data_IF_307203930792
#
_entry.id   IF_307203930792
#
_cell.length_a   1.000
_cell.length_b   1.000
_cell.length_c   1.000
_cell.angle_alpha   90.00
_cell.angle_beta   90.00
_cell.angle_gamma   90.00
#
_symmetry.space_group_name_H-M   'P 1'
#
loop_
_entity.id
_entity.type
_entity.pdbx_description
1 polymer ?
#
# COMPACT_ATOMS: atom_id res chain seq x y z
N UNK A 1 53.73 5.74 9.12
CA UNK A 1 52.90 4.69 8.03
C UNK A 1 51.53 4.74 9.22
N UNK A 2 51.87 5.63 10.28
CA UNK A 2 50.73 5.65 11.43
C UNK A 2 49.25 6.47 11.01
N UNK A 3 49.73 7.46 9.64
CA UNK A 3 48.69 8.88 9.48
C UNK A 3 48.03 8.29 8.59
N UNK A 4 48.24 7.42 7.36
CA UNK A 4 47.63 6.82 6.61
C UNK A 4 46.04 5.83 6.88
N UNK A 5 46.44 5.48 8.60
CA UNK A 5 45.73 4.95 9.01
C UNK A 5 44.29 5.43 9.59
N UNK A 6 45.16 6.96 9.76
CA UNK A 6 43.87 8.08 10.49
C UNK A 6 43.14 8.57 9.19
N UNK A 7 43.44 8.76 7.77
CA UNK A 7 42.44 9.28 6.81
C UNK A 7 41.76 8.22 6.71
N UNK A 8 42.11 7.16 6.42
CA UNK A 8 41.25 5.70 5.97
C UNK A 8 40.14 5.61 7.03
N UNK A 9 40.26 5.93 8.71
CA UNK A 9 38.91 6.08 9.43
C UNK A 9 38.03 7.28 8.79
N UNK A 10 38.69 8.13 8.50
CA UNK A 10 37.35 9.28 8.33
C UNK A 10 36.85 9.07 7.00
N UNK A 11 36.98 8.59 6.28
CA UNK A 11 36.10 8.13 4.84
C UNK A 11 35.10 7.42 4.76
N UNK A 12 35.07 6.27 5.93
CA UNK A 12 33.38 5.66 6.55
C UNK A 12 32.10 6.55 6.98
N UNK A 13 32.61 7.44 6.95
CA UNK A 13 31.02 8.31 7.48
C UNK A 13 30.17 8.22 6.15
N UNK A 14 29.72 6.82 6.09
CA UNK A 14 28.64 6.41 5.52
C UNK A 14 27.30 7.09 6.03
N UNK A 15 26.47 8.33 5.55
CA UNK A 15 25.91 8.90 6.24
C UNK A 15 24.47 7.98 5.42
N UNK A 16 24.23 7.43 7.01
CA UNK A 16 22.53 6.71 6.39
C UNK A 16 21.74 7.44 6.16
N UNK A 17 21.76 7.23 4.89
CA UNK A 17 20.66 8.54 3.69
C UNK A 17 19.31 7.70 3.91
N UNK A 18 18.76 7.30 5.04
CA UNK A 18 17.28 6.92 5.12
C UNK A 18 16.69 7.89 6.24
N UNK A 19 16.98 9.15 5.98
CA UNK A 19 16.27 10.16 6.51
C UNK A 19 15.25 10.61 5.99
N UNK A 20 13.84 10.75 6.68
CA UNK A 20 12.25 10.73 6.04
C UNK A 20 12.36 12.55 5.97
N UNK A 21 12.00 13.11 4.66
CA UNK A 21 11.90 14.16 4.37
C UNK A 21 10.97 14.79 5.39
N UNK A 22 11.01 15.96 6.32
CA UNK A 22 10.08 16.65 6.94
C UNK A 22 8.57 17.00 5.91
N UNK A 23 7.18 16.81 6.54
CA UNK A 23 6.30 16.98 5.97
C UNK A 23 5.43 17.67 7.26
N UNK A 24 5.50 19.55 7.47
CA UNK A 24 4.31 19.79 8.41
C UNK A 24 2.84 19.79 7.59
N UNK A 25 1.81 19.51 8.35
CA UNK A 25 0.53 19.81 7.95
C UNK A 25 -0.18 20.74 8.87
N UNK A 26 -0.17 22.28 8.62
CA UNK A 26 -1.50 23.15 9.12
C UNK A 26 -2.84 22.37 8.85
N UNK A 27 -3.55 22.00 10.53
CA UNK A 27 -4.62 21.80 10.80
C UNK A 27 -5.59 23.28 10.33
N UNK A 28 -5.10 24.52 10.76
CA UNK A 28 -6.31 25.55 10.63
C UNK A 28 -6.06 25.78 9.02
N UNK A 29 -5.28 26.01 8.02
CA UNK A 29 -5.03 26.32 6.87
C UNK A 29 -5.48 25.31 5.58
N UNK A 30 -5.63 23.73 6.54
CA UNK A 30 -5.73 22.28 5.56
C UNK A 30 -4.84 22.32 4.41
N UNK A 31 -3.42 22.26 4.90
CA UNK A 31 -2.10 22.39 3.56
C UNK A 31 -1.11 21.87 4.43
N UNK A 32 -0.24 21.39 3.30
CA UNK A 32 1.23 20.71 3.97
C UNK A 32 2.21 22.08 3.49
N UNK A 33 3.24 21.97 3.68
CA UNK A 33 4.60 23.14 3.75
C UNK A 33 4.15 23.99 3.47
N UNK A 34 2.97 25.05 3.75
CA UNK A 34 2.44 26.33 3.67
C UNK A 34 2.41 26.55 2.14
N UNK A 35 1.91 25.01 1.22
CA UNK A 35 1.41 25.35 -0.20
C UNK A 35 2.69 24.70 -0.72
N UNK A 36 3.98 24.33 -0.47
CA UNK A 36 5.18 24.12 -1.39
C UNK A 36 4.29 22.49 -1.50
N UNK A 37 4.71 22.03 -2.86
CA UNK A 37 4.81 20.70 -3.35
C UNK A 37 5.84 19.28 -2.55
N UNK A 38 4.68 17.96 -2.12
CA UNK A 38 5.21 17.14 -1.41
C UNK A 38 7.07 16.14 -1.89
N UNK A 39 7.27 16.17 -0.75
CA UNK A 39 8.55 15.39 -1.48
C UNK A 39 8.09 14.32 -2.88
N UNK A 40 9.21 14.49 -3.75
CA UNK A 40 8.85 13.27 -5.05
C UNK A 40 10.14 12.16 -4.04
N UNK A 41 9.99 10.81 -5.03
CA UNK A 41 10.52 9.22 -4.70
C UNK A 41 11.32 9.27 -3.66
N UNK A 42 10.62 10.12 -2.29
CA UNK A 42 11.06 9.25 -1.23
C UNK A 42 10.05 9.15 -0.06
N UNK A 43 10.61 8.69 1.20
CA UNK A 43 9.88 8.80 2.32
C UNK A 43 10.04 10.11 2.86
N UNK A 44 8.43 10.06 3.53
CA UNK A 44 8.71 11.72 4.52
C UNK A 44 7.65 11.31 6.09
N UNK A 45 8.13 12.21 6.71
CA UNK A 45 7.64 12.29 8.10
C UNK A 45 6.56 12.89 8.16
N UNK A 46 5.59 12.88 8.34
CA UNK A 46 4.25 13.94 8.20
C UNK A 46 4.26 14.33 9.69
N UNK A 47 4.06 15.57 10.09
CA UNK A 47 3.65 16.32 11.26
C UNK A 47 3.12 17.28 11.58
N UNK A 48 2.41 17.20 12.56
CA UNK A 48 1.22 18.32 12.74
C UNK A 48 0.75 18.66 14.35
N UNK A 49 -0.15 19.71 14.32
CA UNK A 49 -0.88 19.54 15.94
C UNK A 49 -1.54 19.26 15.65
N UNK A 50 -1.98 18.04 17.31
CA UNK A 50 -3.00 17.90 17.09
C UNK A 50 -4.10 18.52 18.54
N UNK A 51 -5.53 18.00 17.38
CA UNK A 51 -6.89 19.00 18.09
C UNK A 51 -6.99 18.36 19.39
N UNK A 52 -7.34 18.92 20.58
CA UNK A 52 -7.55 18.98 21.81
C UNK A 52 -8.44 17.89 21.54
N UNK A 53 -8.58 16.33 22.61
CA UNK A 53 -9.25 14.89 22.66
C UNK A 53 -8.78 14.38 21.76
N UNK A 54 -8.33 14.74 20.64
CA UNK A 54 -7.37 13.78 19.73
C UNK A 54 -6.58 12.72 20.10
N UNK A 55 -7.06 11.17 19.93
CA UNK A 55 -5.96 10.33 20.40
C UNK A 55 -5.36 9.26 19.38
N UNK A 56 -5.97 9.68 18.48
CA UNK A 56 -5.54 8.77 17.05
C UNK A 56 -5.44 9.43 15.97
N UNK A 57 -4.93 9.62 15.16
CA UNK A 57 -5.14 10.10 13.34
C UNK A 57 -4.76 9.25 12.89
N UNK A 58 -5.30 8.81 11.61
CA UNK A 58 -5.16 7.74 10.15
C UNK A 58 -5.29 8.90 9.00
N UNK A 59 -4.07 8.01 8.28
CA UNK A 59 -3.92 8.95 7.13
C UNK A 59 -3.91 7.74 6.28
N UNK A 60 -4.93 8.18 5.40
CA UNK A 60 -4.79 7.59 3.72
C UNK A 60 -4.47 8.54 1.94
N UNK A 61 -4.25 8.26 1.73
CA UNK A 61 -3.47 8.62 0.51
C UNK A 61 -3.90 8.01 -0.88
N UNK A 62 -4.74 8.41 -1.79
CA UNK A 62 -5.20 8.51 -3.02
C UNK A 62 -4.42 8.72 -4.18
N UNK A 63 -4.72 8.31 -5.15
CA UNK A 63 -4.64 9.34 -6.67
C UNK A 63 -5.26 9.93 -6.57
N UNK A 64 -6.79 10.07 -6.55
CA UNK A 64 -7.77 11.07 -6.94
C UNK A 64 -9.08 10.90 -5.75
N UNK A 65 -9.86 12.01 -5.52
CA UNK A 65 -10.96 11.47 -4.22
C UNK A 65 -11.73 10.43 -4.34
N UNK A 66 -11.96 9.84 -3.15
CA UNK A 66 -12.69 8.70 -2.86
C UNK A 66 -12.33 7.17 -4.02
N UNK A 67 -10.99 7.10 -4.52
CA UNK A 67 -11.22 6.35 -5.67
C UNK A 67 -10.11 5.28 -4.50
N UNK A 68 -9.06 4.74 -5.11
CA UNK A 68 -8.51 3.42 -4.64
C UNK A 68 -7.35 4.20 -3.71
N UNK A 69 -7.26 3.17 -2.32
CA UNK A 69 -6.14 3.57 -1.07
C UNK A 69 -5.04 3.66 -1.39
N UNK A 70 -3.90 3.93 -1.88
CA UNK A 70 -2.62 3.87 -2.30
C UNK A 70 -1.67 3.27 -0.81
N UNK A 71 -2.48 4.64 -0.30
CA UNK A 71 -1.31 3.96 1.48
C UNK A 71 -2.25 4.76 2.83
N UNK A 72 -2.15 3.76 3.76
CA UNK A 72 -2.57 3.55 5.04
C UNK A 72 -1.72 4.23 6.16
N UNK A 73 -1.24 5.33 7.12
CA UNK A 73 -0.44 5.05 7.85
C UNK A 73 -1.39 6.01 9.44
N UNK A 74 -1.24 5.16 10.64
CA UNK A 74 -1.90 5.82 11.52
C UNK A 74 -0.88 6.34 12.70
N UNK A 75 -1.54 7.11 13.32
CA UNK A 75 -0.53 7.43 15.07
C UNK A 75 -1.38 7.42 15.54
N UNK A 76 -0.91 6.73 17.18
CA UNK A 76 -1.65 6.85 18.04
C UNK A 76 -1.08 6.72 19.40
N UNK A 77 -1.84 8.60 20.11
CA UNK A 77 -1.17 8.46 21.42
C UNK A 77 -0.92 7.60 22.63
N UNK A 78 0.07 7.59 22.72
CA UNK A 78 1.27 6.60 23.83
C UNK A 78 0.14 6.48 25.74
N UNK A 79 -0.50 7.71 25.56
CA UNK A 79 -0.99 7.85 27.09
C UNK A 79 -2.20 8.83 26.91
N UNK A 80 -3.41 8.39 27.77
CA UNK A 80 -4.75 8.37 27.53
C UNK A 80 -4.85 10.23 28.52
N UNK A 81 -3.75 10.41 28.83
CA UNK A 81 -3.88 12.11 29.59
C UNK A 81 -3.03 12.81 29.32
N UNK A 82 -2.30 12.96 28.64
CA UNK A 82 -0.95 13.35 27.97
C UNK A 82 -1.94 14.86 26.62
N UNK A 83 -1.44 15.53 26.65
CA UNK A 83 -1.71 16.77 25.51
C UNK A 83 -0.81 16.89 24.79
N UNK A 84 -0.40 15.33 23.83
CA UNK A 84 0.18 15.99 22.82
C UNK A 84 -0.12 17.17 21.59
N UNK A 85 1.17 18.14 21.76
CA UNK A 85 1.12 19.22 20.73
C UNK A 85 0.93 18.64 19.41
N UNK A 86 1.42 17.59 19.26
CA UNK A 86 1.98 17.20 18.12
C UNK A 86 1.58 16.02 17.81
N UNK A 87 1.70 15.33 16.54
CA UNK A 87 1.92 14.40 15.89
C UNK A 87 2.90 13.91 14.91
N UNK A 88 3.51 12.74 14.65
CA UNK A 88 4.32 12.15 13.93
C UNK A 88 4.18 10.96 13.10
N UNK A 89 3.54 11.07 11.92
CA UNK A 89 3.51 9.99 11.08
C UNK A 89 4.51 9.53 9.85
N UNK A 90 4.95 8.56 9.81
CA UNK A 90 6.27 7.84 9.08
C UNK A 90 5.24 7.44 7.65
N UNK A 91 5.44 8.47 6.88
CA UNK A 91 5.16 7.73 5.60
C UNK A 91 5.93 7.25 4.53
N UNK A 92 5.88 5.73 4.30
CA UNK A 92 6.54 4.76 3.89
C UNK A 92 6.21 4.93 2.19
N UNK A 93 5.22 5.62 1.37
CA UNK A 93 5.08 5.69 0.54
C UNK A 93 5.61 6.74 -0.58
N UNK A 94 6.37 6.23 -1.06
CA UNK A 94 7.28 7.42 -2.20
C UNK A 94 6.17 7.70 -3.08
N UNK A 95 6.04 8.97 -3.26
CA UNK A 95 5.21 10.07 -4.17
C UNK A 95 5.70 9.80 -5.36
N UNK A 96 5.22 9.63 -6.44
CA UNK A 96 5.74 9.51 -7.97
C UNK A 96 5.85 11.35 -7.90
N UNK A 97 6.74 11.94 -8.89
CA UNK A 97 7.40 13.26 -9.23
C UNK A 97 6.24 13.62 -10.84
N UNK A 98 5.88 14.92 -10.14
CA UNK A 98 4.98 15.03 -11.51
C UNK A 98 3.31 14.61 -11.17
N UNK A 99 3.33 14.59 -10.29
CA UNK A 99 1.44 13.94 -9.96
C UNK A 99 0.83 14.43 -8.98
N UNK A 100 -0.67 14.95 -8.92
CA UNK A 100 -0.77 15.46 -7.57
C UNK A 100 -1.72 13.93 -6.75
N UNK A 101 -1.96 14.46 -5.54
CA UNK A 101 -2.61 13.00 -4.83
C UNK A 101 -3.56 13.65 -3.81
N UNK A 102 -4.55 13.09 -3.32
CA UNK A 102 -5.36 13.53 -2.02
C UNK A 102 -5.12 13.20 -1.09
N UNK A 103 -5.28 13.48 0.18
CA UNK A 103 -4.46 13.22 1.32
C UNK A 103 -6.06 13.26 2.24
N UNK A 104 -6.34 12.25 3.22
CA UNK A 104 -7.42 12.32 4.33
C UNK A 104 -6.58 12.27 4.85
N UNK A 105 -6.86 13.09 6.58
CA UNK A 105 -6.59 12.95 7.73
C UNK A 105 -7.88 12.56 8.29
N UNK A 106 -8.02 11.82 9.50
CA UNK A 106 -9.12 11.05 9.90
C UNK A 106 -8.70 11.57 11.65
N UNK A 107 -9.24 12.32 12.28
CA UNK A 107 -8.65 12.81 13.56
C UNK A 107 -10.12 11.90 14.17
N UNK A 108 -9.75 10.72 15.54
CA UNK A 108 -10.31 10.20 16.69
C UNK A 108 -10.33 10.52 17.80
N UNK A 109 -11.28 10.72 18.47
CA UNK A 109 -10.90 11.38 20.09
C UNK A 109 -11.66 10.11 20.97
N UNK A 110 -11.30 9.96 22.08
CA UNK A 110 -11.88 8.80 22.65
C UNK A 110 -13.10 9.53 23.11
N UNK A 111 -13.91 8.48 23.77
CA UNK A 111 -15.69 8.07 23.44
C UNK A 111 -15.20 8.79 25.29
N UNK A 112 -15.73 9.74 25.70
CA UNK A 112 -16.14 9.68 27.63
C UNK A 112 -16.65 8.63 27.74
N UNK A 113 -16.83 8.27 29.18
CA UNK A 113 -17.71 7.03 29.93
C UNK A 113 -19.12 7.82 29.61
N UNK A 114 -19.70 8.51 29.62
CA UNK A 114 -21.32 9.14 29.40
C UNK A 114 -21.58 9.03 27.83
N UNK A 115 -20.31 8.93 26.09
CA UNK A 115 -20.99 8.85 25.44
C UNK A 115 -21.06 7.55 24.79
N UNK A 116 -19.80 6.78 25.58
CA UNK A 116 -19.59 5.29 25.60
C UNK A 116 -21.12 4.67 26.19
N UNK A 117 -21.34 5.19 27.43
CA UNK A 117 -22.88 4.43 27.64
C UNK A 117 -24.22 4.46 27.13
N UNK A 118 -23.86 5.87 26.24
CA UNK A 118 -25.52 6.30 25.59
C UNK A 118 -25.02 5.24 24.43
N UNK A 119 -23.80 5.06 23.43
CA UNK A 119 -23.56 4.59 22.26
C UNK A 119 -23.91 2.77 22.57
N UNK A 120 -23.63 1.94 24.28
CA UNK A 120 -24.18 0.79 24.40
C UNK A 120 -25.47 1.10 24.23
N UNK A 121 -25.86 1.90 25.06
CA UNK A 121 -27.75 2.16 25.09
C UNK A 121 -28.33 2.29 24.12
N UNK A 122 -27.91 2.49 22.73
CA UNK A 122 -28.16 2.92 21.57
C UNK A 122 -28.48 1.42 20.87
N UNK A 123 -27.08 0.60 21.03
CA UNK A 123 -26.91 -0.89 20.44
C UNK A 123 -27.32 -1.71 20.97
N UNK A 124 -27.68 -1.76 22.09
CA UNK A 124 -28.20 -2.90 23.03
C UNK A 124 -30.33 -2.53 22.45
N UNK A 125 -30.37 -1.78 22.44
CA UNK A 125 -31.85 -0.87 22.12
C UNK A 125 -31.92 -1.50 20.95
N UNK A 126 -30.87 -1.14 19.60
CA UNK A 126 -31.59 -1.46 18.46
C UNK A 126 -31.45 -3.33 18.26
N UNK A 127 -30.81 -3.77 18.78
CA UNK A 127 -30.22 -5.14 18.81
C UNK A 127 -31.39 -6.22 19.38
N UNK A 128 -32.00 -5.39 20.30
CA UNK A 128 -33.15 -5.63 20.99
C UNK A 128 -34.79 -5.82 20.71
N UNK A 129 -34.83 -4.33 20.22
CA UNK A 129 -35.90 -4.16 18.79
C UNK A 129 -35.93 -5.22 18.19
N UNK A 130 -34.65 -5.43 17.41
CA UNK A 130 -34.68 -6.39 16.24
C UNK A 130 -34.76 -7.97 16.88
N UNK A 131 -34.60 -8.29 17.58
CA UNK A 131 -34.79 -9.52 18.14
C UNK A 131 -35.83 -9.94 18.83
N UNK A 132 -36.94 -8.93 18.86
CA UNK A 132 -38.69 -8.70 20.11
C UNK A 132 -39.09 -8.91 18.84
N UNK A 133 -39.05 -8.07 17.50
CA UNK A 133 -39.65 -8.21 16.11
C UNK A 133 -39.35 -9.76 15.22
N UNK A 134 -37.93 -10.00 15.67
CA UNK A 134 -38.13 -11.58 14.96
C UNK A 134 -38.45 -12.61 15.46
N UNK A 135 -38.63 -12.69 16.71
CA UNK A 135 -38.99 -13.60 17.53
C UNK A 135 -40.72 -13.49 18.04
N UNK A 136 -41.42 -14.70 17.52
CA UNK A 136 -42.96 -14.70 17.51
C UNK A 136 -43.00 -15.98 18.54
N UNK A 137 -43.79 -15.52 19.85
CA UNK A 137 -43.96 -16.97 20.84
C UNK A 137 -45.24 -17.10 20.50
N UNK A 138 -45.87 -18.21 20.03
CA UNK A 138 -46.87 -19.08 19.74
C UNK A 138 -47.32 -19.82 21.01
N UNK A 139 -48.54 -20.35 20.87
CA UNK A 139 -48.52 -21.04 22.25
C UNK A 139 -48.52 -22.31 22.74
N UNK A 140 -47.62 -23.37 21.70
CA UNK A 140 -46.85 -24.12 21.68
C UNK A 140 -45.64 -24.55 21.41
N UNK A 141 -44.85 -23.37 20.48
CA UNK A 141 -43.53 -22.94 20.00
C UNK A 141 -43.33 -22.02 19.95
N UNK A 142 -41.79 -21.34 19.98
CA UNK A 142 -41.25 -20.46 19.42
C UNK A 142 -41.14 -20.32 17.81
N UNK A 143 -41.75 -19.31 17.03
CA UNK A 143 -40.91 -19.53 15.44
C UNK A 143 -40.23 -18.12 15.29
N UNK A 144 -39.30 -18.31 14.38
CA UNK A 144 -38.52 -17.26 13.99
C UNK A 144 -39.22 -16.62 12.97
N UNK A 145 -39.09 -15.12 12.54
CA UNK A 145 -39.28 -14.83 11.25
C UNK A 145 -38.34 -14.86 10.05
N UNK A 146 -37.37 -15.46 10.54
CA UNK A 146 -36.17 -15.23 9.84
C UNK A 146 -35.39 -16.51 10.26
N UNK A 147 -34.87 -17.39 9.21
CA UNK A 147 -33.81 -18.03 9.42
C UNK A 147 -32.40 -18.05 10.06
N UNK A 148 -32.62 -18.58 11.54
CA UNK A 148 -30.99 -18.38 12.39
C UNK A 148 -30.17 -17.28 11.57
N UNK A 149 -29.57 -18.22 10.45
CA UNK A 149 -28.59 -17.58 9.82
C UNK A 149 -28.62 -16.26 9.44
N UNK A 150 -29.71 -15.66 8.86
CA UNK A 150 -30.37 -14.56 8.43
C UNK A 150 -30.00 -13.12 9.57
N UNK A 151 -30.24 -13.83 10.61
CA UNK A 151 -30.55 -12.90 11.96
C UNK A 151 -29.26 -13.10 12.62
N UNK A 152 -28.34 -13.82 12.26
CA UNK A 152 -26.81 -13.43 12.55
C UNK A 152 -26.62 -12.33 12.18
N UNK A 153 -26.77 -12.25 9.91
CA UNK A 153 -26.10 -11.37 9.23
C UNK A 153 -26.58 -10.34 9.02
N UNK A 154 -27.96 -10.04 9.74
CA UNK A 154 -28.99 -8.81 10.27
C UNK A 154 -28.07 -8.08 11.29
N UNK A 155 -27.71 -8.88 12.52
CA UNK A 155 -27.25 -8.36 13.60
C UNK A 155 -26.29 -8.09 13.84
N UNK A 156 -25.25 -8.30 12.44
CA UNK A 156 -23.94 -8.44 12.42
C UNK A 156 -23.73 -6.96 11.68
N UNK A 157 -24.99 -6.47 11.13
CA UNK A 157 -25.14 -5.72 10.44
C UNK A 157 -25.30 -4.34 11.50
N UNK A 158 -26.15 -4.65 12.16
CA UNK A 158 -26.51 -3.53 12.88
C UNK A 158 -25.27 -3.28 13.86
N UNK A 159 -24.32 -4.32 14.21
CA UNK A 159 -23.47 -4.07 14.98
C UNK A 159 -22.41 -3.30 14.26
N UNK A 160 -22.09 -3.65 12.81
CA UNK A 160 -21.23 -3.17 11.84
C UNK A 160 -21.28 -1.42 11.68
N UNK A 161 -22.76 -0.88 11.47
CA UNK A 161 -23.35 0.31 11.23
C UNK A 161 -22.83 0.73 12.41
N UNK A 162 -23.43 0.87 13.72
CA UNK A 162 -23.19 1.64 14.95
C UNK A 162 -21.55 1.93 15.18
N UNK A 163 -20.79 0.53 14.46
CA UNK A 163 -19.83 1.11 14.94
C UNK A 163 -18.71 1.36 13.97
N UNK A 164 -19.42 2.01 13.00
CA UNK A 164 -18.60 2.53 11.21
C UNK A 164 -17.91 3.31 11.79
N UNK A 165 -17.98 4.05 12.76
CA UNK A 165 -17.18 5.65 12.64
C UNK A 165 -16.34 5.32 14.10
N UNK A 166 -16.43 4.15 14.64
CA UNK A 166 -15.41 4.14 16.09
C UNK A 166 -14.00 3.12 15.35
N UNK A 167 -13.31 3.65 16.47
CA UNK A 167 -11.97 2.94 15.62
C UNK A 167 -11.40 2.66 17.12
N UNK A 168 -10.85 1.19 17.40
CA UNK A 168 -10.47 0.32 18.67
C UNK A 168 -9.16 0.73 18.60
N UNK A 169 -7.94 1.56 19.54
CA UNK A 169 -6.77 1.33 19.20
C UNK A 169 -6.19 0.01 19.52
N UNK A 170 -6.41 -1.41 20.12
CA UNK A 170 -6.34 -2.73 19.43
C UNK A 170 -6.51 -2.97 17.82
N UNK A 171 -7.20 -2.28 17.67
CA UNK A 171 -7.21 -2.57 15.77
C UNK A 171 -8.28 -3.91 16.11
N UNK A 172 -9.06 -3.71 17.56
CA UNK A 172 -9.99 -5.07 16.55
C UNK A 172 -11.09 -4.58 16.21
N UNK A 173 -11.80 -5.41 15.12
CA UNK A 173 -12.78 -5.36 14.63
C UNK A 173 -13.59 -6.42 14.79
N UNK A 174 -15.23 -5.98 14.58
CA UNK A 174 -16.37 -7.08 14.87
C UNK A 174 -16.48 -7.82 14.06
N UNK A 175 -15.97 -8.57 14.14
CA UNK A 175 -15.99 -10.34 12.71
C UNK A 175 -17.28 -11.10 12.68
N UNK A 176 -18.14 -10.49 13.57
CA UNK A 176 -19.37 -11.20 13.73
C UNK A 176 -19.46 -11.58 14.99
N UNK A 177 -20.97 -12.00 14.97
CA UNK A 177 -21.22 -12.85 16.39
C UNK A 177 -20.46 -13.99 16.43
N UNK A 178 -20.37 -14.95 17.36
CA UNK A 178 -19.88 -16.60 17.62
C UNK A 178 -20.91 -17.54 17.10
N UNK A 179 -20.50 -18.33 17.41
CA UNK A 179 -21.41 -19.90 17.07
C UNK A 179 -22.10 -19.57 18.09
N UNK A 180 -21.75 -19.56 19.41
CA UNK A 180 -22.48 -19.99 20.20
C UNK A 180 -24.05 -18.49 20.15
N UNK A 181 -23.73 -17.49 20.10
CA UNK A 181 -25.26 -16.66 19.82
C UNK A 181 -25.93 -17.44 18.40
N UNK A 182 -25.22 -18.07 17.67
CA UNK A 182 -25.75 -18.88 16.26
C UNK A 182 -26.61 -20.28 16.92
N UNK A 183 -26.25 -20.99 17.86
CA UNK A 183 -26.51 -21.88 18.30
C UNK A 183 -27.72 -21.48 19.49
N UNK A 184 -27.43 -20.46 19.99
CA UNK A 184 -28.68 -19.91 20.95
C UNK A 184 -29.68 -19.84 20.40
N UNK A 185 -30.01 -19.24 19.15
CA UNK A 185 -30.87 -18.84 17.98
C UNK A 185 -31.59 -20.22 17.16
N UNK A 186 -30.68 -20.91 16.93
CA UNK A 186 -31.00 -21.91 16.68
C UNK A 186 -31.91 -22.86 18.04
N UNK A 187 -31.36 -23.30 18.70
CA UNK A 187 -32.21 -23.60 19.97
C UNK A 187 -33.45 -22.86 20.91
N UNK A 188 -33.58 -21.62 20.21
CA UNK A 188 -34.80 -20.36 20.26
C UNK A 188 -35.85 -21.45 19.33
N UNK A 189 -35.55 -21.99 18.33
CA UNK A 189 -36.39 -22.09 16.79
C UNK A 189 -36.96 -23.47 17.03
N UNK A 190 -35.98 -23.77 17.90
CA UNK A 190 -36.29 -25.54 18.24
C UNK A 190 -37.29 -25.72 19.52
N UNK A 191 -37.40 -24.81 20.57
CA UNK A 191 -38.09 -24.78 21.79
C UNK A 191 -39.49 -25.36 21.35
N UNK A 192 -39.91 -26.22 21.94
CA UNK A 192 -40.69 -26.61 22.55
C UNK A 192 -41.69 -25.86 23.79
N UNK A 193 -42.39 -25.69 23.90
CA UNK A 193 -43.22 -24.78 25.01
C UNK A 193 -43.95 -25.52 26.03
N UNK A 194 -44.27 -27.08 25.44
CA UNK A 194 -45.23 -28.43 25.69
C UNK A 194 -43.94 -28.69 27.37
N UNK A 195 -42.75 -28.94 27.13
CA UNK A 195 -41.61 -29.07 28.11
C UNK A 195 -41.63 -28.64 28.95
N UNK A 196 -41.75 -26.99 29.10
CA UNK A 196 -41.59 -26.28 30.33
C UNK A 196 -42.40 -26.29 31.66
N UNK A 197 -43.30 -27.37 31.55
CA UNK A 197 -44.29 -27.28 32.59
C UNK A 197 -43.45 -27.97 33.91
N UNK A 198 -42.54 -28.80 33.93
CA UNK A 198 -41.20 -29.52 34.50
C UNK A 198 -40.02 -28.31 35.01
N UNK A 199 -39.57 -27.44 34.59
CA UNK A 199 -38.80 -26.39 35.01
C UNK A 199 -39.47 -25.39 36.03
N UNK A 200 -40.41 -24.72 35.88
CA UNK A 200 -41.08 -23.59 36.24
C UNK A 200 -41.78 -23.97 37.49
N UNK A 201 -42.85 -25.09 37.46
CA UNK A 201 -43.89 -25.40 38.62
C UNK A 201 -43.38 -25.41 39.92
N UNK A 202 -41.99 -25.23 40.27
CA UNK A 202 -41.33 -25.29 41.81
C UNK A 202 -41.49 -24.13 42.05
N UNK A 203 -42.06 -23.16 41.60
CA UNK A 203 -41.72 -21.41 41.94
C UNK A 203 -42.80 -20.87 42.34
N UNK A 204 -44.05 -21.41 41.83
CA UNK A 204 -45.93 -20.50 41.97
C UNK A 204 -46.71 -21.44 41.53
N UNK A 205 -47.71 -21.71 42.65
CA UNK A 205 -48.82 -23.03 42.83
C UNK A 205 -50.19 -21.99 41.86
N UNK A 206 -49.73 -20.78 41.39
CA UNK A 206 -51.17 -20.56 41.07
C UNK A 206 -50.97 -19.54 39.74
N UNK A 207 -50.40 -20.01 38.79
CA UNK A 207 -50.14 -19.38 37.58
C UNK A 207 -50.66 -20.40 36.07
N UNK A 208 -51.70 -19.29 35.20
CA UNK A 208 -51.84 -20.45 34.29
C UNK A 208 -51.32 -20.95 33.36
N UNK A 209 -51.53 -22.10 32.41
CA UNK A 209 -50.68 -22.57 31.84
C UNK A 209 -49.72 -22.08 30.87
N UNK A 210 -51.03 -20.98 30.25
CA UNK A 210 -50.35 -20.42 28.97
C UNK A 210 -49.31 -19.02 29.74
N UNK A 211 -49.32 -18.46 30.62
CA UNK A 211 -48.69 -17.35 31.54
C UNK A 211 -47.03 -18.02 31.66
N UNK A 212 -47.09 -19.39 32.41
CA UNK A 212 -46.03 -19.92 32.83
C UNK A 212 -44.94 -20.50 31.18
N UNK A 213 -45.79 -20.65 30.08
CA UNK A 213 -45.17 -21.21 28.74
C UNK A 213 -44.45 -19.89 28.09
N UNK A 214 -45.46 -18.63 28.28
CA UNK A 214 -44.72 -17.25 27.89
C UNK A 214 -43.90 -16.94 28.44
N UNK A 215 -43.68 -17.06 30.14
CA UNK A 215 -42.64 -16.82 30.91
C UNK A 215 -41.32 -17.01 30.27
N UNK A 216 -41.50 -18.85 29.93
CA UNK A 216 -40.09 -19.37 29.86
C UNK A 216 -39.52 -19.09 28.65
N UNK A 217 -40.87 -18.51 27.09
CA UNK A 217 -40.03 -18.36 26.19
C UNK A 217 -39.40 -16.69 26.24
N UNK A 218 -40.04 -15.91 26.90
CA UNK A 218 -39.63 -14.52 28.20
C UNK A 218 -38.11 -14.61 28.38
N UNK A 219 -37.97 -15.60 29.43
CA UNK A 219 -36.41 -16.10 29.68
C UNK A 219 -35.92 -16.17 28.87
N UNK A 220 -35.93 -17.23 27.96
CA UNK A 220 -34.45 -17.71 26.61
C UNK A 220 -34.59 -16.76 25.74
N UNK A 221 -35.48 -15.69 25.54
CA UNK A 221 -34.75 -14.23 24.44
C UNK A 221 -34.45 -13.42 25.21
N UNK A 222 -34.58 -13.34 26.35
CA UNK A 222 -33.85 -12.62 27.81
C UNK A 222 -32.29 -13.08 27.73
N UNK A 223 -32.12 -14.50 28.02
CA UNK A 223 -30.89 -14.92 27.90
C UNK A 223 -30.45 -14.58 26.83
N UNK A 224 -30.91 -14.80 25.39
CA UNK A 224 -30.22 -14.66 24.48
C UNK A 224 -29.52 -13.00 24.16
N UNK A 225 -30.34 -12.26 24.58
CA UNK A 225 -29.80 -10.80 24.61
C UNK A 225 -29.20 -10.08 25.19
N UNK A 226 -28.86 -10.75 26.55
CA UNK A 226 -27.94 -11.07 27.49
C UNK A 226 -26.13 -11.45 26.84
N UNK A 227 -26.56 -12.91 26.02
CA UNK A 227 -25.43 -13.06 25.18
C UNK A 227 -25.02 -12.00 23.74
N UNK A 228 -26.04 -11.48 23.34
CA UNK A 228 -25.50 -10.83 21.99
C UNK A 228 -24.97 -9.51 23.00
N UNK A 229 -26.08 -9.10 23.72
CA UNK A 229 -25.24 -7.80 24.56
C UNK A 229 -23.78 -7.65 24.81
N UNK A 230 -23.53 -8.95 25.87
CA UNK A 230 -22.20 -9.17 26.19
C UNK A 230 -21.16 -9.29 24.69
N UNK A 231 -21.59 -10.29 24.09
CA UNK A 231 -20.84 -10.10 22.94
C UNK A 231 -20.49 -8.68 22.04
N UNK A 232 -21.58 -8.01 21.82
CA UNK A 232 -20.99 -6.77 20.95
C UNK A 232 -20.68 -5.71 21.84
N UNK A 233 -20.75 -5.78 23.26
CA UNK A 233 -19.91 -4.82 24.09
C UNK A 233 -18.31 -4.92 24.36
N UNK A 234 -17.99 -6.44 23.93
CA UNK A 234 -16.57 -6.63 23.63
C UNK A 234 -16.09 -6.19 22.42
N UNK A 235 -16.41 -5.39 21.41
CA UNK A 235 -15.86 -5.11 20.31
C UNK A 235 -16.20 -3.53 21.07
N UNK A 236 -16.61 -2.90 22.12
CA UNK A 236 -16.76 -0.95 22.29
C UNK A 236 -15.69 -1.25 23.28
N UNK A 237 -14.57 -2.54 23.85
CA UNK A 237 -13.52 -2.44 24.33
C UNK A 237 -12.88 -0.88 24.72
N UNK A 238 -12.17 -1.08 26.10
CA UNK A 238 -11.52 0.37 26.70
C UNK A 238 -10.84 1.01 25.80
N UNK A 239 -10.99 2.20 25.19
CA UNK A 239 -9.81 2.64 24.91
C UNK A 239 -10.84 3.34 22.92
N UNK A 240 -12.14 2.98 22.50
CA UNK A 240 -13.16 2.84 21.62
C UNK A 240 -12.68 4.51 21.47
N UNK A 241 -12.51 4.82 20.23
CA UNK A 241 -12.30 6.12 19.50
C UNK A 241 -13.15 6.47 18.26
N UNK A 242 -13.95 7.82 19.01
CA UNK A 242 -15.03 8.23 17.54
C UNK A 242 -14.36 8.81 16.52
N UNK A 243 -15.18 8.87 15.18
CA UNK A 243 -14.31 9.85 14.14
C UNK A 243 -14.76 11.43 14.38
N UNK A 244 -14.31 11.98 14.68
CA UNK A 244 -14.45 13.50 14.89
C UNK A 244 -14.51 14.67 14.27
N UNK A 245 -13.48 14.58 13.37
CA UNK A 245 -13.01 15.62 12.30
C UNK A 245 -12.61 14.70 10.86
N UNK A 246 -12.74 15.00 9.69
CA UNK A 246 -12.04 14.91 8.61
C UNK A 246 -11.46 16.11 7.60
N UNK A 247 -10.07 16.02 7.86
CA UNK A 247 -9.94 17.05 6.95
C UNK A 247 -9.51 16.21 5.17
N UNK A 248 -9.87 16.93 4.08
CA UNK A 248 -9.18 16.69 2.68
C UNK A 248 -8.50 17.56 2.41
N UNK A 249 -7.01 17.00 1.49
CA UNK A 249 -6.70 17.81 0.86
C UNK A 249 -6.59 17.09 -0.65
N UNK A 250 -6.90 17.93 -1.42
CA UNK A 250 -7.24 17.60 -2.75
C UNK A 250 -6.19 17.99 -3.56
N UNK A 251 -5.53 16.86 -5.07
CA UNK A 251 -5.30 17.22 -5.71
C UNK A 251 -3.92 17.76 -4.95
N UNK A 252 -3.06 17.77 -4.35
CA UNK A 252 -1.82 18.17 -3.60
C UNK A 252 -0.88 18.01 -4.58
N UNK A 253 0.08 19.04 -4.87
CA UNK A 253 1.29 18.92 -6.17
C UNK A 253 2.48 18.05 -5.18
N UNK A 254 2.92 17.19 -6.27
CA UNK A 254 4.90 16.28 -5.63
C UNK A 254 5.36 17.58 -6.51
N UNK A 255 6.88 17.65 -5.84
CA UNK A 255 8.17 18.09 -6.90
C UNK A 255 8.15 17.37 -7.94
N UNK A 256 8.25 18.05 -9.25
CA UNK A 256 8.82 17.90 -10.35
C UNK A 256 9.78 17.27 -10.30
N UNK A 257 9.88 15.93 -10.85
CA UNK A 257 10.89 14.70 -11.45
C UNK A 257 11.50 15.33 -12.82
N UNK A 258 12.80 15.09 -12.89
CA UNK A 258 13.61 15.23 -14.11
C UNK A 258 12.84 14.16 -15.04
N UNK A 259 12.74 14.01 -16.16
CA UNK A 259 13.21 13.21 -16.97
C UNK A 259 14.68 13.31 -17.68
N UNK A 260 15.29 11.72 -17.50
CA UNK A 260 17.13 11.96 -17.80
C UNK A 260 17.06 10.98 -19.03
N UNK A 261 17.71 11.68 -20.05
CA UNK A 261 18.52 10.52 -21.34
C UNK A 261 19.53 10.98 -20.81
N UNK A 262 20.43 9.75 -21.21
CA UNK A 262 21.80 9.66 -20.49
C UNK A 262 22.57 9.85 -22.10
N UNK A 263 23.55 10.27 -22.17
CA UNK A 263 24.37 9.87 -23.02
C UNK A 263 25.35 8.84 -22.90
N UNK A 264 25.62 7.52 -23.41
CA UNK A 264 26.72 6.45 -23.16
C UNK A 264 27.43 7.03 -24.20
N UNK A 265 29.14 6.80 -23.60
CA UNK A 265 30.14 7.03 -24.88
C UNK A 265 31.26 5.28 -24.51
N UNK A 266 31.59 4.66 -25.01
CA UNK A 266 32.17 3.32 -24.53
C UNK A 266 32.98 2.44 -25.32
N UNK A 267 33.64 1.39 -24.74
CA UNK A 267 34.13 0.66 -25.94
C UNK A 267 33.76 -0.62 -25.63
N UNK A 268 33.21 -1.30 -27.22
CA UNK A 268 32.51 -2.54 -27.58
C UNK A 268 33.14 -3.40 -27.73
N UNK A 269 33.41 -4.86 -27.62
CA UNK A 269 33.88 -5.84 -28.76
C UNK A 269 32.60 -6.58 -29.20
N UNK A 270 32.69 -6.66 -30.33
CA UNK A 270 31.24 -7.51 -31.05
C UNK A 270 32.40 -9.09 -31.73
N UNK A 271 30.99 -10.29 -31.41
CA UNK A 271 31.63 -11.57 -31.70
C UNK A 271 31.61 -11.86 -33.07
N UNK A 272 32.71 -12.45 -34.19
CA UNK A 272 32.35 -12.60 -35.44
C UNK A 272 32.27 -13.98 -35.65
N UNK A 273 33.08 -14.74 -35.47
CA UNK A 273 32.91 -16.11 -35.01
C UNK A 273 34.08 -17.06 -34.82
N UNK A 274 34.14 -17.91 -34.04
CA UNK A 274 34.75 -19.24 -33.49
C UNK A 274 34.37 -19.61 -32.77
N UNK A 275 35.52 -20.56 -32.04
CA UNK A 275 35.36 -21.54 -30.86
C UNK A 275 36.64 -21.06 -29.57
N UNK A 276 36.45 -21.45 -28.62
CA UNK A 276 37.29 -21.20 -27.62
C UNK A 276 39.00 -20.92 -28.31
N UNK A 277 39.60 -21.70 -28.29
CA UNK A 277 41.13 -21.27 -29.26
C UNK A 277 40.90 -20.47 -30.80
N UNK A 278 40.10 -20.01 -30.94
CA UNK A 278 40.13 -19.70 -32.23
C UNK A 278 38.81 -19.09 -32.35
N UNK A 279 38.64 -17.24 -31.41
CA UNK A 279 37.74 -16.56 -31.34
C UNK A 279 38.37 -15.53 -32.07
N UNK A 280 37.34 -15.34 -32.82
CA UNK A 280 37.33 -13.30 -33.58
C UNK A 280 36.50 -12.66 -33.49
N UNK A 281 36.79 -11.44 -32.76
CA UNK A 281 36.10 -10.57 -32.74
C UNK A 281 36.60 -9.49 -32.89
N UNK A 282 35.48 -8.07 -33.19
CA UNK A 282 36.31 -7.04 -33.47
C UNK A 282 35.60 -5.68 -32.49
N UNK A 283 36.70 -4.80 -32.06
CA UNK A 283 36.48 -3.92 -30.98
C UNK A 283 36.50 -2.40 -31.81
N UNK A 284 35.89 -1.97 -31.16
CA UNK A 284 35.52 -0.42 -31.95
C UNK A 284 34.91 0.61 -30.41
N UNK A 285 34.73 2.26 -30.31
CA UNK A 285 34.71 2.78 -29.83
C UNK A 285 32.78 2.82 -30.02
N UNK A 286 31.69 3.26 -29.15
CA UNK A 286 30.60 3.50 -29.34
C UNK A 286 29.60 5.18 -28.74
N UNK A 287 28.85 5.10 -29.12
CA UNK A 287 28.22 5.99 -28.25
C UNK A 287 27.27 5.83 -28.86
N UNK A 288 25.87 6.16 -28.21
CA UNK A 288 24.22 6.28 -28.04
C UNK A 288 23.59 7.19 -27.07
N UNK A 289 22.52 7.27 -26.69
CA UNK A 289 21.09 7.20 -25.84
C UNK A 289 20.91 6.08 -24.70
N UNK A 290 20.87 6.20 -23.08
CA UNK A 290 20.39 5.13 -22.62
C UNK A 290 19.55 5.71 -21.42
N UNK A 291 18.14 4.63 -22.07
CA UNK A 291 16.88 4.98 -21.17
C UNK A 291 16.67 3.76 -19.90
N UNK A 292 16.84 4.36 -18.90
CA UNK A 292 16.18 3.56 -18.04
C UNK A 292 15.43 3.02 -17.34
N UNK A 293 15.30 1.84 -17.37
CA UNK A 293 14.01 1.49 -16.89
C UNK A 293 12.57 1.17 -16.05
N UNK A 294 13.39 2.20 -14.82
CA UNK A 294 12.98 2.46 -13.49
C UNK A 294 13.50 3.26 -12.54
N UNK A 295 13.07 3.98 -11.88
CA UNK A 295 13.37 4.46 -10.32
C UNK A 295 13.36 4.14 -9.60
N UNK A 296 14.82 3.96 -8.70
CA UNK A 296 15.22 3.09 -7.54
C UNK A 296 13.80 3.47 -6.58
N UNK A 297 13.23 3.93 -6.14
CA UNK A 297 12.19 4.82 -5.53
C UNK A 297 10.95 3.76 -5.53
N UNK A 298 10.89 2.92 -7.19
CA UNK A 298 9.86 2.11 -7.45
C UNK A 298 9.56 0.84 -7.94
N UNK A 299 11.39 0.37 -8.35
CA UNK A 299 11.63 -0.68 -8.69
C UNK A 299 12.84 -1.11 -8.03
N UNK A 300 12.86 -2.67 -8.27
CA UNK A 300 13.43 -3.52 -7.71
C UNK A 300 15.30 -2.81 -7.71
N UNK A 301 16.27 -3.05 -6.90
CA UNK A 301 17.69 -3.00 -6.74
C UNK A 301 18.50 -3.43 -8.26
N UNK A 302 17.97 -3.94 -8.85
CA UNK A 302 18.00 -5.06 -10.43
C UNK A 302 17.44 -4.08 -11.60
N UNK A 303 16.42 -3.76 -11.08
CA UNK A 303 15.73 -3.50 -12.64
C UNK A 303 15.99 -1.59 -12.59
N UNK A 304 15.85 -0.94 -11.70
CA UNK A 304 16.11 0.08 -11.23
C UNK A 304 17.98 0.54 -11.98
N UNK A 305 18.98 -0.60 -11.84
CA UNK A 305 20.26 -0.42 -12.25
C UNK A 305 19.81 -0.96 -14.12
N UNK A 306 18.73 -1.67 -14.24
CA UNK A 306 18.56 -1.85 -15.81
C UNK A 306 18.55 -0.29 -16.82
N UNK A 307 19.07 -0.14 -18.25
CA UNK A 307 18.85 0.89 -18.98
C UNK A 307 18.63 0.04 -19.96
N UNK A 308 17.81 0.82 -21.18
CA UNK A 308 18.08 0.24 -22.46
C UNK A 308 19.29 1.36 -23.66
N UNK A 309 19.82 0.54 -24.03
CA UNK A 309 20.69 1.27 -24.84
C UNK A 309 20.87 0.86 -26.08
N UNK A 310 20.80 2.56 -27.36
CA UNK A 310 21.00 2.33 -28.58
C UNK A 310 21.69 3.27 -29.21
N UNK A 311 22.33 3.00 -30.20
CA UNK A 311 23.52 4.31 -30.87
C UNK A 311 24.05 3.50 -32.30
N UNK A 312 25.37 3.83 -32.26
CA UNK A 312 26.49 3.74 -33.60
C UNK A 312 27.67 3.34 -32.71
N UNK A 313 28.47 2.19 -33.65
CA UNK A 313 29.96 2.44 -33.38
C UNK A 313 30.92 3.32 -34.34
N UNK A 314 31.94 4.06 -33.54
CA UNK A 314 32.50 5.80 -34.11
C UNK A 314 32.76 5.16 -34.94
N UNK A 315 33.23 3.87 -35.61
CA UNK A 315 34.21 3.21 -36.36
C UNK A 315 33.77 2.09 -37.35
N UNK A 316 34.00 1.39 -38.45
CA UNK A 316 33.94 0.47 -38.97
C UNK A 316 35.11 -0.70 -38.34
N UNK A 317 33.99 -2.27 -38.77
CA UNK A 317 34.95 -3.26 -37.75
C UNK A 317 35.66 -3.59 -38.48
N UNK A 318 36.99 -3.77 -38.44
CA UNK A 318 37.53 -5.05 -39.16
C UNK A 318 37.49 -6.43 -37.76
N UNK A 319 37.70 -7.68 -38.36
CA UNK A 319 37.21 -8.63 -37.75
C UNK A 319 38.25 -9.61 -38.29
N UNK A 320 39.80 -9.11 -38.93
CA UNK A 320 40.79 -9.84 -39.40
C UNK A 320 40.83 -10.29 -40.86
N UNK A 321 41.72 -10.95 -41.26
CA UNK A 321 41.77 -11.54 -42.66
C UNK A 321 40.83 -10.48 -43.69
N UNK A 322 40.81 -9.37 -44.23
CA UNK A 322 40.31 -8.29 -45.19
C UNK A 322 38.65 -8.50 -44.91
N UNK A 323 37.86 -8.89 -43.46
CA UNK A 323 36.35 -8.95 -43.26
C UNK A 323 36.49 -7.50 -42.98
N UNK A 324 35.92 -6.75 -43.20
CA UNK A 324 34.98 -5.21 -43.09
C UNK A 324 33.58 -5.59 -42.85
N UNK A 325 33.51 -4.93 -41.84
CA UNK A 325 32.22 -4.53 -41.70
C UNK A 325 31.63 -3.35 -41.34
N UNK A 326 30.51 -2.54 -42.00
CA UNK A 326 29.97 -1.47 -41.98
C UNK A 326 28.57 -1.39 -41.13
N UNK A 327 27.57 -0.62 -40.88
CA UNK A 327 26.56 -0.26 -40.88
C UNK A 327 25.57 -0.03 -42.03
N UNK A 328 24.25 -0.74 -41.87
CA UNK A 328 23.65 -0.51 -43.31
C UNK A 328 22.67 1.10 -43.40
N UNK A 329 22.94 1.35 -42.30
CA UNK A 329 21.90 2.37 -42.69
C UNK A 329 22.49 4.24 -42.30
N UNK A 330 23.96 3.98 -41.96
CA UNK A 330 24.53 5.35 -41.50
C UNK A 330 25.95 5.20 -41.48
N UNK A 331 25.83 4.30 -42.42
CA UNK A 331 27.58 3.76 -42.95
C UNK A 331 28.29 3.38 -41.79
N UNK A 332 27.46 3.43 -40.26
CA UNK A 332 28.34 3.06 -39.82
C UNK A 332 27.78 1.80 -38.57
N UNK A 333 28.00 1.18 -37.95
CA UNK A 333 27.77 -0.30 -36.93
C UNK A 333 26.41 -0.13 -35.98
N UNK A 334 24.95 -0.28 -36.22
CA UNK A 334 23.79 0.56 -35.41
C UNK A 334 24.07 -0.91 -34.09
N UNK A 335 24.17 -0.48 -32.92
CA UNK A 335 23.49 -1.66 -32.29
C UNK A 335 22.63 -0.92 -30.89
N UNK A 336 21.82 -1.99 -30.29
CA UNK A 336 20.79 -2.32 -29.39
C UNK A 336 21.46 -2.93 -28.29
N UNK A 337 21.22 -3.03 -26.84
CA UNK A 337 21.48 -4.11 -25.77
C UNK A 337 20.59 -3.00 -24.52
N UNK A 338 20.55 -4.06 -23.69
CA UNK A 338 20.12 -3.79 -22.19
C UNK A 338 21.80 -3.31 -21.39
N UNK A 339 21.85 -2.39 -20.71
CA UNK A 339 23.25 -1.78 -19.83
C UNK A 339 22.53 -2.13 -18.61
N UNK A 340 23.92 -2.62 -17.82
CA UNK A 340 23.39 -2.92 -16.09
C UNK A 340 24.76 -1.90 -15.77
N UNK A 341 23.97 -1.03 -14.45
CA UNK A 341 25.15 -0.26 -13.98
C UNK A 341 25.58 -0.93 -12.75
N UNK A 342 27.06 -1.24 -13.23
CA UNK A 342 28.10 -1.71 -12.20
C UNK A 342 28.18 -1.10 -10.94
N UNK A 343 29.26 0.67 -11.55
CA UNK A 343 29.50 1.58 -10.65
C UNK A 343 28.50 2.90 -11.51
N UNK A 344 28.62 4.08 -10.12
CA UNK A 344 27.78 5.16 -10.38
C UNK A 344 27.85 5.82 -12.01
N UNK A 345 28.83 5.85 -12.77
CA UNK A 345 28.82 5.94 -14.10
C UNK A 345 29.12 5.06 -15.14
N UNK A 346 29.52 4.19 -14.35
CA UNK A 346 29.91 2.60 -15.53
C UNK A 346 29.08 1.60 -15.75
N UNK A 347 28.43 1.28 -16.75
CA UNK A 347 27.74 0.18 -17.14
C UNK A 347 28.52 -0.50 -18.26
N UNK A 348 28.36 -2.13 -17.69
CA UNK A 348 27.86 -2.84 -18.64
C UNK A 348 26.94 -3.16 -19.46
N UNK A 349 26.79 -3.05 -21.08
CA UNK A 349 26.20 -3.25 -22.09
C UNK A 349 26.16 -4.43 -22.70
N UNK A 350 25.24 -5.05 -23.14
CA UNK A 350 24.96 -6.43 -23.96
C UNK A 350 24.20 -6.26 -24.35
N UNK A 351 24.16 -6.85 -25.95
CA UNK A 351 23.15 -6.49 -26.78
C UNK A 351 23.07 -6.81 -28.48
N UNK A 352 22.99 -6.90 -29.00
CA UNK A 352 23.44 -7.22 -30.81
C UNK A 352 23.47 -5.91 -31.50
N UNK A 353 24.25 -6.05 -32.31
CA UNK A 353 24.96 -4.93 -33.51
C UNK A 353 24.25 -4.98 -34.97
N UNK A 354 23.87 -4.56 -35.30
CA UNK A 354 23.45 -4.85 -36.76
C UNK A 354 24.66 -4.25 -37.98
N UNK A 355 25.08 -5.04 -38.86
CA UNK A 355 26.24 -5.32 -39.42
C UNK A 355 25.79 -5.35 -40.93
N UNK A 356 26.86 -5.08 -41.90
CA UNK A 356 26.70 -4.84 -43.32
C UNK A 356 28.23 -5.45 -43.85
N UNK A 357 28.47 -6.28 -44.54
CA UNK A 357 29.69 -7.06 -45.25
C UNK A 357 30.37 -5.78 -46.33
N UNK A 358 31.24 -5.25 -46.29
CA UNK A 358 31.93 -4.36 -47.36
C UNK A 358 33.08 -5.02 -47.71
N UNK A 359 33.76 -6.07 -47.58
CA UNK A 359 34.16 -7.26 -48.82
C UNK A 359 34.35 -7.59 -50.13
N UNK A 360 35.43 -7.32 -50.51
CA UNK A 360 35.24 -7.04 -52.31
C UNK A 360 34.79 -8.41 -53.25
N UNK A 361 35.48 -9.83 -52.21
CA UNK A 361 34.99 -11.17 -52.67
C UNK A 361 33.57 -11.45 -51.97
N UNK A 362 33.10 -10.95 -51.55
CA UNK A 362 31.03 -11.47 -51.63
C UNK A 362 30.12 -10.38 -52.20
N UNK A 363 29.37 -11.10 -53.39
CA UNK A 363 28.48 -10.36 -54.03
C UNK A 363 27.52 -10.92 -53.70
N UNK A 364 26.88 -10.31 -52.58
CA UNK A 364 25.57 -9.99 -51.75
C UNK A 364 25.95 -8.96 -50.81
N UNK A 365 24.77 -8.10 -50.80
CA UNK A 365 24.28 -6.86 -49.32
C UNK A 365 23.27 -7.47 -48.62
N UNK A 366 24.39 -8.50 -47.74
CA UNK A 366 23.82 -9.46 -46.64
C UNK A 366 24.02 -8.49 -45.42
N UNK A 367 22.73 -8.22 -44.61
CA UNK A 367 22.55 -7.61 -43.65
C UNK A 367 22.55 -8.56 -42.30
N UNK A 368 23.30 -8.39 -41.60
CA UNK A 368 23.62 -9.58 -40.21
C UNK A 368 23.52 -9.08 -38.89
N UNK A 369 23.16 -9.92 -37.90
CA UNK A 369 22.93 -9.47 -36.31
C UNK A 369 24.32 -10.46 -35.69
N UNK A 370 24.62 -9.37 -34.93
CA UNK A 370 25.96 -9.83 -34.57
C UNK A 370 25.93 -9.76 -32.27
N UNK A 371 26.38 -10.37 -31.73
CA UNK A 371 25.87 -10.18 -30.18
C UNK A 371 27.24 -8.94 -29.91
N UNK A 372 26.90 -7.72 -29.20
CA UNK A 372 27.89 -7.22 -28.77
C UNK A 372 27.80 -7.01 -27.03
N UNK A 373 29.44 -6.78 -26.33
CA UNK A 373 29.63 -7.14 -25.05
C UNK A 373 30.05 -5.22 -25.22
N UNK A 374 29.77 -4.51 -24.26
CA UNK A 374 30.82 -3.53 -23.89
C UNK A 374 30.88 -2.56 -22.90
N UNK A 375 31.60 -2.23 -22.23
CA UNK A 375 31.73 -0.94 -21.33
C UNK A 375 31.23 0.79 -21.88
N UNK A 376 30.56 1.25 -20.96
CA UNK A 376 30.19 2.49 -21.12
C UNK A 376 30.62 3.51 -19.82
N UNK A 377 31.17 4.23 -19.74
CA UNK A 377 30.75 5.73 -19.56
C UNK A 377 29.06 6.76 -19.78
N UNK A 378 28.32 6.79 -18.96
CA UNK A 378 27.20 7.06 -18.54
C UNK A 378 26.91 8.89 -18.45
N UNK A 379 26.87 9.72 -19.45
CA UNK A 379 26.80 11.21 -18.47
C UNK A 379 24.96 11.27 -18.49
N UNK A 380 24.71 11.36 -17.77
CA UNK A 380 22.97 12.03 -17.66
C UNK A 380 22.65 13.49 -18.21
N UNK A 381 21.77 13.90 -19.31
CA UNK A 381 21.37 14.75 -19.56
C UNK A 381 20.16 15.05 -18.93
N UNK A 382 19.63 16.03 -18.72
CA UNK A 382 18.61 16.61 -18.29
C UNK A 382 17.84 17.31 -19.40
N UNK A 383 16.91 16.61 -20.50
CA UNK A 383 16.22 17.35 -21.20
C UNK A 383 14.78 17.66 -20.70
N UNK A 384 14.43 18.68 -20.63
CA UNK A 384 13.09 20.00 -20.10
C UNK A 384 12.46 19.39 -21.27
N UNK A 385 12.05 17.86 -21.70
CA UNK A 385 10.76 17.84 -22.37
C UNK A 385 9.68 18.89 -21.85
N UNK A 386 9.31 20.07 -22.15
CA UNK A 386 8.23 21.16 -22.24
C UNK A 386 7.34 20.13 -22.48
N UNK A 387 6.94 19.66 -21.18
CA UNK A 387 5.31 18.94 -21.32
C UNK A 387 4.17 20.33 -21.75
N UNK A 388 3.91 20.56 -22.45
CA UNK A 388 2.75 21.53 -22.95
C UNK A 388 1.62 21.47 -22.59
N UNK A 389 1.66 21.88 -21.55
CA UNK A 389 -0.26 21.60 -20.52
C UNK A 389 -0.33 20.47 -19.93
#
# INVERSE_FOLDING_TARGET
MKNIFTICLCLCSVGIFAQYKPVVYDFQKNYFNEGQPLPAETRFMLSGQVPPGVNMIEMKIFDEVGKKVLYTSRWKHRNYDSTASGFNIAVNYPLRGNQEYTFELYFYQTLTDKEEEKLIQQLDTTLFAYLDQSVTVNRNSVSLQKKSKQMIEDMNAIVRNSLGQQRNKADYRFEGFSDIVKNKIAQLEDLRLRKAKFSIFKKKEKASTEEIRGEYATQQLESLKKLVSAEAHNALDAGTSRLTDKAVIDNYPVEATRTVVSLNIGYGGIYGSGDGDNLRYASAPYAGISLPFGNRAFASKFASSLSLSAGVFLTNLDFGNNETASGPVVGLPVYTGLGYKIFNFLRLNAGATLLKNTSPNFSGNQIYVRPFVGLSAEINLWMGLNKDR
#
